data_IF_700639632241
#
_entry.id   IF_700639632241
#
_cell.length_a   1.000
_cell.length_b   1.000
_cell.length_c   1.000
_cell.angle_alpha   90.00
_cell.angle_beta   90.00
_cell.angle_gamma   90.00
#
_symmetry.space_group_name_H-M   'P 1'
#
loop_
_entity.id
_entity.type
_entity.pdbx_description
1 polymer ?
#
# COMPACT_ATOMS: atom_id res chain seq x y z
N UNK A 1 -21.66 -13.76 -6.03
CA UNK A 1 -21.17 -13.31 -5.41
C UNK A 1 -20.13 -13.46 -4.16
N UNK A 2 -18.86 -13.12 -4.36
CA UNK A 2 -17.59 -12.82 -3.58
C UNK A 2 -16.24 -13.45 -4.56
N UNK A 3 -16.65 -13.45 -5.68
CA UNK A 3 -16.02 -14.03 -7.28
C UNK A 3 -14.71 -13.05 -6.85
N UNK A 4 -13.95 -13.54 -7.42
CA UNK A 4 -12.29 -12.39 -7.57
C UNK A 4 -11.62 -12.96 -9.11
N UNK A 5 -11.24 -12.42 -9.90
CA UNK A 5 -10.52 -12.02 -11.20
C UNK A 5 -9.03 -12.86 -11.21
N UNK A 6 -9.36 -13.85 -11.43
CA UNK A 6 -7.54 -14.77 -11.89
C UNK A 6 -6.42 -13.51 -11.75
N UNK A 7 -5.53 -13.21 -11.36
CA UNK A 7 -4.38 -12.69 -11.47
C UNK A 7 -3.34 -13.72 -11.08
N UNK A 8 -3.21 -14.99 -10.88
CA UNK A 8 -2.03 -15.80 -10.71
C UNK A 8 -1.64 -16.14 -11.76
N UNK A 9 -2.75 -16.88 -12.14
CA UNK A 9 -2.69 -17.42 -13.71
C UNK A 9 -1.87 -16.43 -15.19
N UNK A 10 -2.27 -15.09 -14.60
CA UNK A 10 -1.28 -14.09 -15.80
C UNK A 10 -0.43 -14.09 -15.44
N UNK A 11 0.32 -13.82 -13.85
CA UNK A 11 1.48 -13.26 -13.40
C UNK A 11 2.38 -14.50 -13.68
N UNK A 12 1.89 -15.89 -13.66
CA UNK A 12 2.90 -17.25 -13.32
C UNK A 12 2.96 -17.06 -14.74
N UNK A 13 2.46 -16.74 -15.91
CA UNK A 13 2.29 -17.42 -17.04
C UNK A 13 3.41 -16.30 -17.96
N UNK A 14 3.35 -14.70 -16.92
CA UNK A 14 4.62 -14.24 -17.97
C UNK A 14 5.60 -14.15 -17.26
N UNK A 15 5.73 -14.16 -15.90
CA UNK A 15 7.19 -15.40 -15.39
C UNK A 15 8.05 -16.04 -16.09
N UNK A 16 6.72 -17.01 -16.59
CA UNK A 16 7.24 -18.83 -18.01
C UNK A 16 7.75 -17.94 -18.59
N UNK A 17 6.97 -16.61 -19.21
CA UNK A 17 7.32 -16.45 -20.68
C UNK A 17 8.87 -15.63 -20.48
N UNK A 18 9.20 -14.97 -19.27
CA UNK A 18 10.58 -14.28 -19.17
C UNK A 18 11.78 -15.51 -19.21
N UNK A 19 11.22 -16.63 -18.36
CA UNK A 19 12.21 -17.68 -18.51
C UNK A 19 12.92 -18.45 -19.88
N UNK A 20 11.63 -18.18 -20.68
CA UNK A 20 12.19 -18.73 -22.14
C UNK A 20 11.02 -19.70 -22.36
N UNK A 21 10.24 -20.13 -21.29
CA UNK A 21 9.23 -21.11 -21.05
C UNK A 21 7.71 -21.19 -21.96
N UNK A 22 7.48 -21.80 -23.18
CA UNK A 22 6.20 -21.78 -23.30
C UNK A 22 4.42 -21.54 -22.46
N UNK A 23 4.14 -20.63 -21.97
CA UNK A 23 2.74 -20.76 -21.25
C UNK A 23 1.66 -21.36 -21.34
N UNK A 24 1.04 -22.75 -21.66
CA UNK A 24 -0.36 -22.51 -21.86
C UNK A 24 -1.17 -22.91 -20.66
N UNK A 25 -2.07 -21.54 -20.91
CA UNK A 25 -3.18 -21.84 -20.19
C UNK A 25 -4.34 -22.42 -20.08
N UNK A 26 -4.46 -23.61 -19.23
CA UNK A 26 -5.33 -24.66 -19.01
C UNK A 26 -7.04 -23.80 -18.60
N UNK A 27 -7.08 -22.96 -17.82
CA UNK A 27 -8.13 -21.95 -17.28
C UNK A 27 -8.40 -22.22 -15.93
N UNK A 28 -9.52 -21.28 -15.60
CA UNK A 28 -9.84 -21.60 -13.75
C UNK A 28 -10.80 -22.94 -13.95
N UNK A 29 -10.37 -23.83 -13.15
CA UNK A 29 -11.03 -25.02 -12.69
C UNK A 29 -11.53 -25.27 -11.47
N UNK A 30 -12.95 -25.38 -11.63
CA UNK A 30 -14.35 -25.56 -10.04
C UNK A 30 -13.42 -26.40 -8.87
N UNK A 31 -13.74 -26.20 -7.52
CA UNK A 31 -13.48 -26.85 -6.70
C UNK A 31 -14.03 -28.02 -6.42
N UNK A 32 -13.86 -28.97 -7.65
CA UNK A 32 -14.53 -30.30 -7.76
C UNK A 32 -13.31 -31.48 -7.80
N UNK A 33 -13.06 -32.52 -7.13
CA UNK A 33 -12.02 -33.52 -7.45
C UNK A 33 -12.12 -34.43 -8.89
N UNK A 34 -12.83 -34.41 -9.18
CA UNK A 34 -12.39 -35.12 -10.89
C UNK A 34 -12.11 -34.29 -11.93
N UNK A 35 -13.03 -32.91 -11.86
CA UNK A 35 -12.79 -31.61 -12.55
C UNK A 35 -11.23 -31.52 -12.66
N UNK A 36 -10.54 -31.58 -11.31
CA UNK A 36 -8.78 -31.09 -10.82
C UNK A 36 -7.90 -32.40 -11.22
N UNK A 37 -8.34 -33.38 -11.60
CA UNK A 37 -7.84 -34.87 -12.32
C UNK A 37 -7.79 -34.80 -13.44
N UNK A 38 -9.44 -34.44 -13.85
CA UNK A 38 -8.74 -34.52 -15.71
C UNK A 38 -8.12 -33.31 -16.11
N UNK A 39 -8.23 -31.98 -15.91
CA UNK A 39 -7.38 -30.92 -15.53
C UNK A 39 -5.73 -31.18 -15.40
N UNK A 40 -5.22 -32.09 -14.49
CA UNK A 40 -4.14 -32.26 -14.18
C UNK A 40 -3.43 -33.78 -15.22
N UNK A 41 -4.28 -34.37 -15.36
CA UNK A 41 -3.98 -35.68 -16.71
C UNK A 41 -3.30 -35.03 -17.94
N UNK A 42 -4.52 -33.77 -17.94
CA UNK A 42 -4.11 -32.95 -19.42
C UNK A 42 -3.14 -32.21 -20.01
N UNK A 43 -2.65 -31.46 -18.53
CA UNK A 43 -1.62 -30.85 -17.99
C UNK A 43 0.07 -31.62 -17.78
N UNK A 44 -0.35 -33.07 -17.70
CA UNK A 44 0.57 -33.96 -17.29
C UNK A 44 1.23 -34.35 -18.86
N UNK A 45 0.27 -33.92 -20.04
CA UNK A 45 0.71 -33.81 -21.60
C UNK A 45 2.13 -33.05 -21.87
N UNK A 46 2.22 -31.96 -21.34
CA UNK A 46 3.27 -30.81 -21.32
C UNK A 46 4.67 -31.37 -20.36
N UNK A 47 5.74 -30.82 -20.13
CA UNK A 47 6.75 -30.89 -19.63
C UNK A 47 6.83 -30.25 -18.09
N UNK A 48 5.27 -29.74 -18.25
CA UNK A 48 5.44 -29.57 -16.39
C UNK A 48 3.90 -29.01 -16.47
N UNK A 49 3.73 -29.05 -14.68
CA UNK A 49 2.52 -28.45 -14.46
C UNK A 49 1.92 -27.36 -13.41
N UNK A 50 1.42 -26.33 -13.23
CA UNK A 50 1.68 -25.41 -12.05
C UNK A 50 0.30 -25.37 -11.88
N UNK A 51 0.07 -25.03 -10.65
CA UNK A 51 -1.38 -24.79 -10.03
C UNK A 51 -1.45 -23.82 -9.39
N UNK A 52 -2.15 -22.96 -9.64
CA UNK A 52 -1.72 -21.10 -9.59
C UNK A 52 -2.83 -20.68 -8.40
N UNK A 53 -3.10 -21.65 -7.03
CA UNK A 53 -4.11 -21.53 -6.31
C UNK A 53 -4.45 -23.20 -5.70
N UNK A 54 -5.00 -23.09 -5.11
CA UNK A 54 -5.88 -24.19 -4.94
C UNK A 54 -5.54 -24.83 -2.99
N UNK A 55 -4.43 -24.12 -3.02
CA UNK A 55 -3.54 -24.51 -1.27
C UNK A 55 -4.63 -23.94 0.07
N UNK A 56 -5.03 -24.51 1.06
CA UNK A 56 -5.32 -23.42 1.87
C UNK A 56 -4.63 -24.69 3.65
N UNK A 57 -5.01 -23.87 4.63
CA UNK A 57 -5.23 -24.63 5.97
C UNK A 57 -7.16 -25.07 6.57
N UNK A 58 -7.33 -24.95 5.10
CA UNK A 58 -8.97 -25.14 6.07
C UNK A 58 -9.27 -26.98 5.16
N UNK A 59 -10.38 -27.60 5.47
CA UNK A 59 -10.82 -28.65 5.09
C UNK A 59 -11.11 -28.67 3.79
N UNK A 60 -10.61 -29.65 3.30
CA UNK A 60 -10.40 -29.86 1.64
C UNK A 60 -9.55 -29.36 0.42
N UNK A 61 -8.05 -29.38 0.68
CA UNK A 61 -6.88 -28.85 -0.10
C UNK A 61 -7.21 -29.90 -1.86
N UNK A 62 -8.38 -29.69 -2.28
CA UNK A 62 -8.48 -30.87 -3.54
C UNK A 62 -6.98 -31.23 -4.29
N UNK A 63 -6.78 -29.83 -4.48
CA UNK A 63 -5.30 -30.11 -4.89
C UNK A 63 -4.29 -30.55 -4.93
N UNK A 64 -3.70 -30.60 -3.74
CA UNK A 64 -3.07 -31.65 -3.17
C UNK A 64 -3.45 -33.15 -2.83
N UNK A 65 -4.53 -33.21 -2.38
CA UNK A 65 -5.29 -34.54 -2.70
C UNK A 65 -5.14 -34.92 -4.23
N UNK A 66 -5.94 -34.37 -5.04
CA UNK A 66 -5.74 -35.24 -6.27
C UNK A 66 -3.76 -35.26 -6.94
N UNK A 67 -3.14 -34.28 -6.49
CA UNK A 67 -1.75 -34.40 -6.58
C UNK A 67 -0.87 -35.61 -5.74
N UNK A 68 -1.73 -35.65 -4.69
CA UNK A 68 -1.34 -36.95 -4.00
C UNK A 68 -1.11 -38.36 -4.68
N UNK A 69 -2.06 -38.06 -5.38
CA UNK A 69 -2.40 -39.74 -6.22
C UNK A 69 -1.25 -39.81 -7.40
N UNK A 70 -0.63 -39.11 -7.56
CA UNK A 70 0.64 -38.65 -8.28
C UNK A 70 1.90 -39.86 -7.59
N UNK A 71 2.83 -40.85 -8.45
CA UNK A 71 3.63 -41.82 -7.69
C UNK A 71 4.75 -41.29 -8.90
N UNK A 72 5.76 -41.90 -8.16
CA UNK A 72 7.37 -41.74 -9.26
C UNK A 72 8.14 -40.18 -9.12
N UNK A 73 8.68 -39.56 -8.32
CA UNK A 73 8.16 -40.26 -6.75
C UNK A 73 7.14 -39.52 -6.05
N UNK A 74 5.86 -38.45 -6.85
CA UNK A 74 4.71 -38.14 -6.17
C UNK A 74 4.94 -36.66 -5.42
N UNK A 75 4.51 -36.53 -4.42
CA UNK A 75 4.99 -35.35 -3.89
C UNK A 75 6.43 -34.99 -3.19
N UNK A 76 7.19 -34.17 -3.27
CA UNK A 76 7.96 -34.25 -2.43
C UNK A 76 8.36 -33.09 -1.06
N UNK A 77 7.80 -32.03 -1.38
CA UNK A 77 7.62 -31.29 -0.39
C UNK A 77 5.82 -30.64 -0.33
N UNK A 78 6.00 -30.61 1.15
CA UNK A 78 4.84 -30.38 1.32
C UNK A 78 4.87 -29.23 2.53
N UNK A 79 4.80 -27.74 2.01
CA UNK A 79 4.86 -26.58 2.96
C UNK A 79 6.65 -26.18 3.28
N UNK A 80 6.41 -24.50 3.43
CA UNK A 80 7.93 -24.35 3.38
C UNK A 80 8.20 -23.19 4.89
N UNK A 81 9.03 -23.40 5.23
CA UNK A 81 9.21 -22.48 6.87
C UNK A 81 9.27 -20.82 6.08
N UNK A 82 8.91 -20.18 5.45
CA UNK A 82 8.93 -18.91 4.30
C UNK A 82 7.56 -18.00 4.58
N UNK A 83 7.88 -17.17 4.38
CA UNK A 83 6.74 -15.97 4.87
C UNK A 83 7.24 -14.81 3.46
N UNK A 84 6.46 -14.70 2.84
CA UNK A 84 5.11 -15.35 2.63
C UNK A 84 5.06 -16.64 1.42
N UNK A 85 4.28 -17.25 1.36
CA UNK A 85 4.13 -18.17 0.71
C UNK A 85 4.46 -19.86 1.28
N UNK A 86 4.22 -19.85 2.65
CA UNK A 86 3.93 -21.31 3.37
C UNK A 86 3.18 -22.29 2.52
N UNK A 87 2.44 -22.39 2.04
CA UNK A 87 1.23 -23.32 1.38
C UNK A 87 2.19 -23.69 -0.25
N UNK A 88 3.06 -24.46 -0.26
CA UNK A 88 3.70 -24.60 -1.59
C UNK A 88 3.66 -26.27 -1.28
N UNK A 89 3.25 -26.85 -2.64
CA UNK A 89 2.98 -28.17 -2.85
C UNK A 89 4.41 -28.73 -4.14
N UNK A 90 5.55 -29.44 -3.61
CA UNK A 90 6.21 -29.64 -4.79
C UNK A 90 5.92 -31.17 -4.97
N UNK A 91 5.95 -31.81 -6.27
CA UNK A 91 5.62 -33.25 -6.59
C UNK A 91 6.35 -33.11 -8.14
N UNK A 92 6.48 -34.82 -8.49
CA UNK A 92 7.41 -35.22 -9.79
C UNK A 92 6.59 -36.62 -10.06
N UNK A 93 6.30 -36.50 -11.25
CA UNK A 93 5.66 -37.42 -11.94
C UNK A 93 6.30 -37.82 -13.55
N UNK A 94 6.74 -39.16 -13.96
CA UNK A 94 7.78 -39.43 -15.07
C UNK A 94 8.86 -38.42 -15.40
N UNK A 95 9.56 -37.75 -14.35
CA UNK A 95 10.67 -36.74 -14.62
C UNK A 95 10.11 -35.03 -15.18
N UNK A 96 8.30 -35.08 -15.11
CA UNK A 96 7.75 -34.10 -15.20
C UNK A 96 7.45 -33.22 -13.62
N UNK A 97 7.66 -31.62 -13.34
CA UNK A 97 7.79 -31.21 -11.92
C UNK A 97 5.88 -30.97 -12.18
N UNK A 98 5.35 -31.34 -11.06
CA UNK A 98 3.49 -30.51 -10.49
C UNK A 98 3.88 -29.83 -8.99
N UNK A 99 4.00 -28.58 -9.90
CA UNK A 99 3.63 -27.46 -8.37
C UNK A 99 2.27 -26.94 -8.07
N UNK A 100 2.21 -26.53 -7.01
CA UNK A 100 1.21 -26.20 -6.33
C UNK A 100 1.36 -24.80 -5.96
N UNK A 101 0.94 -23.52 -6.25
CA UNK A 101 1.54 -22.55 -5.62
C UNK A 101 0.81 -21.76 -5.14
N UNK A 102 0.53 -21.07 -3.47
CA UNK A 102 -0.31 -20.39 -2.69
C UNK A 102 -0.90 -19.49 -3.73
N UNK A 103 -2.26 -19.87 -3.10
CA UNK A 103 -3.41 -18.60 -3.66
C UNK A 103 -3.16 -17.00 -3.58
N UNK A 104 -2.06 -16.55 -3.11
CA UNK A 104 -2.07 -15.32 -2.71
C UNK A 104 -1.52 -14.70 -4.36
N UNK A 105 -1.54 -13.60 -4.47
CA UNK A 105 -0.65 -13.73 -5.82
C UNK A 105 1.30 -13.02 -5.20
N UNK A 106 1.19 -12.38 -4.34
CA UNK A 106 2.61 -12.27 -3.68
C UNK A 106 3.57 -13.11 -3.35
N UNK A 107 2.44 -14.46 -2.43
CA UNK A 107 3.25 -15.35 -2.28
C UNK A 107 3.66 -16.89 -3.29
N UNK A 108 2.28 -16.46 -4.67
CA UNK A 108 2.67 -17.10 -5.83
C UNK A 108 3.87 -16.63 -6.24
N UNK A 109 4.03 -15.55 -6.52
CA UNK A 109 5.22 -15.00 -7.76
C UNK A 109 6.17 -15.19 -6.55
N UNK A 110 6.45 -15.02 -5.49
CA UNK A 110 7.55 -15.35 -4.52
C UNK A 110 7.95 -16.49 -4.80
N UNK A 111 7.04 -17.60 -4.35
CA UNK A 111 7.42 -18.73 -4.27
C UNK A 111 7.69 -19.70 -5.88
N UNK A 112 7.27 -19.19 -6.67
CA UNK A 112 7.46 -19.28 -8.40
C UNK A 112 8.96 -18.79 -8.16
N UNK A 113 9.32 -17.69 -8.04
CA UNK A 113 10.93 -17.07 -8.14
C UNK A 113 11.70 -17.68 -7.45
N UNK A 114 11.54 -18.30 -6.33
CA UNK A 114 12.62 -18.90 -5.09
C UNK A 114 12.33 -19.97 -5.46
N UNK A 115 11.95 -21.22 -6.12
CA UNK A 115 11.77 -22.92 -5.76
C UNK A 115 11.04 -22.63 -7.53
N UNK A 116 10.40 -22.75 -8.18
CA UNK A 116 10.32 -22.96 -9.47
C UNK A 116 10.89 -22.70 -10.91
N UNK A 117 11.65 -21.28 -10.22
CA UNK A 117 11.95 -20.66 -11.86
C UNK A 117 13.54 -20.98 -11.59
N UNK A 118 13.77 -21.57 -10.37
CA UNK A 118 15.92 -22.28 -10.21
C UNK A 118 15.55 -23.80 -10.97
N UNK A 119 14.46 -24.46 -10.61
CA UNK A 119 14.29 -25.76 -11.29
C UNK A 119 13.98 -25.50 -12.54
N UNK A 120 13.24 -24.71 -13.79
CA UNK A 120 12.99 -24.94 -14.30
C UNK A 120 14.06 -24.33 -15.54
N UNK A 121 15.32 -23.50 -14.66
CA UNK A 121 16.21 -23.02 -15.43
C UNK A 121 17.45 -24.40 -15.00
N UNK A 122 17.26 -25.38 -14.63
CA UNK A 122 17.82 -26.58 -14.30
C UNK A 122 17.49 -27.64 -15.33
N UNK A 123 16.18 -27.98 -15.50
CA UNK A 123 15.75 -28.49 -16.59
C UNK A 123 16.02 -27.99 -18.32
N UNK A 124 16.26 -26.47 -18.50
CA UNK A 124 16.61 -26.10 -19.74
C UNK A 124 18.13 -26.07 -19.53
N UNK A 125 18.61 -26.73 -18.85
CA UNK A 125 20.08 -26.75 -18.86
C UNK A 125 21.05 -25.59 -18.94
N UNK A 126 20.26 -24.42 -18.02
CA UNK A 126 21.10 -23.25 -18.02
C UNK A 126 21.52 -23.14 -16.40
N UNK A 127 22.50 -22.37 -16.35
CA UNK A 127 22.92 -21.78 -14.86
C UNK A 127 22.14 -21.39 -14.01
N UNK A 128 22.09 -21.96 -12.65
CA UNK A 128 22.06 -21.32 -11.55
C UNK A 128 21.78 -19.83 -11.96
N UNK A 129 20.81 -18.41 -12.10
CA UNK A 129 20.48 -17.15 -11.83
C UNK A 129 21.31 -16.42 -10.51
N UNK A 130 22.45 -15.86 -10.61
CA UNK A 130 22.60 -15.08 -9.51
C UNK A 130 21.65 -14.29 -9.91
N UNK A 131 20.86 -14.14 -8.91
CA UNK A 131 19.70 -12.79 -8.88
C UNK A 131 20.86 -11.51 -8.40
N UNK A 132 20.24 -9.91 -8.98
CA UNK A 132 20.75 -8.91 -8.63
C UNK A 132 20.63 -8.70 -7.34
N UNK A 133 21.56 -8.16 -6.52
CA UNK A 133 21.70 -7.51 -5.26
C UNK A 133 22.06 -6.26 -5.54
N UNK A 134 21.64 -5.47 -4.30
CA UNK A 134 21.55 -3.91 -3.96
C UNK A 134 21.75 -3.91 -2.61
N UNK A 135 23.13 -3.61 -2.09
CA UNK A 135 22.90 -2.93 -0.38
C UNK A 135 22.41 -1.60 -0.35
N UNK A 136 21.61 -1.64 0.79
CA UNK A 136 20.87 -0.49 1.49
C UNK A 136 20.69 -0.43 2.31
N UNK A 137 20.14 0.28 3.20
CA UNK A 137 19.88 0.92 4.75
C UNK A 137 18.68 0.70 4.63
N UNK A 138 17.78 0.25 5.98
CA UNK A 138 17.22 0.10 6.03
C UNK A 138 16.58 1.32 7.73
N UNK A 139 15.71 2.26 6.75
CA UNK A 139 15.04 3.31 7.50
C UNK A 139 14.43 3.52 9.12
N UNK A 140 13.68 2.51 8.54
CA UNK A 140 12.68 2.73 9.60
C UNK A 140 13.08 0.86 10.34
N UNK A 141 12.50 1.03 11.69
CA UNK A 141 12.16 -0.79 12.71
C UNK A 141 11.43 -1.52 11.68
N UNK A 142 12.01 -2.74 11.64
CA UNK A 142 11.06 -3.62 10.97
C UNK A 142 10.58 -5.03 12.06
N UNK A 143 9.71 -4.87 12.56
CA UNK A 143 9.32 -6.29 13.56
C UNK A 143 9.19 -7.57 12.53
N UNK A 144 9.57 -8.72 12.85
CA UNK A 144 9.66 -9.79 12.21
C UNK A 144 9.50 -11.43 12.95
N UNK A 145 8.37 -11.96 12.70
CA UNK A 145 7.85 -13.57 13.55
C UNK A 145 8.57 -14.51 14.06
N UNK A 146 9.32 -14.80 14.89
CA UNK A 146 9.97 -15.97 15.36
C UNK A 146 10.19 -17.02 14.36
N UNK A 147 10.61 -17.94 13.88
CA UNK A 147 10.28 -19.40 13.35
C UNK A 147 9.93 -19.47 11.98
N UNK A 148 10.14 -18.18 11.47
CA UNK A 148 9.75 -18.56 9.56
C UNK A 148 10.78 -16.94 9.08
N UNK A 149 11.76 -17.57 7.68
CA UNK A 149 12.08 -16.49 7.19
C UNK A 149 11.32 -15.83 6.42
N UNK A 150 11.71 -14.30 6.67
CA UNK A 150 10.29 -13.67 6.02
C UNK A 150 11.33 -13.06 4.98
N UNK A 151 10.61 -12.58 4.22
CA UNK A 151 11.10 -11.92 2.89
C UNK A 151 10.56 -10.67 2.62
N UNK A 152 10.42 -10.17 3.00
CA UNK A 152 9.87 -8.41 2.84
C UNK A 152 10.27 -7.85 2.02
N UNK A 153 8.96 -7.53 1.27
CA UNK A 153 9.12 -6.57 -0.09
C UNK A 153 9.38 -5.35 0.83
N UNK A 154 10.68 -4.51 -0.68
CA UNK A 154 10.77 -3.37 -0.42
C UNK A 154 10.94 -2.36 -1.76
N UNK A 155 10.75 -0.96 -1.39
CA UNK A 155 10.63 0.19 -2.59
C UNK A 155 12.53 0.70 -2.14
N UNK A 156 13.09 0.56 -3.36
CA UNK A 156 14.56 1.17 -3.20
C UNK A 156 14.30 2.48 -3.72
N UNK A 157 15.14 3.57 -2.83
CA UNK A 157 15.33 4.93 -2.79
C UNK A 157 16.64 5.47 -3.33
N UNK A 158 16.91 5.92 -4.00
CA UNK A 158 18.33 6.92 -4.18
C UNK A 158 18.90 7.77 -3.31
N UNK A 159 19.02 7.87 -2.53
CA UNK A 159 19.67 8.89 -1.30
C UNK A 159 21.34 9.55 -1.52
N UNK A 160 21.46 10.21 -0.83
CA UNK A 160 23.17 10.67 -1.49
C UNK A 160 24.20 9.34 -0.64
N UNK A 161 23.84 8.75 0.13
CA UNK A 161 24.87 7.32 0.52
C UNK A 161 24.49 5.89 0.05
N UNK A 162 23.53 6.14 -0.95
CA UNK A 162 23.39 4.83 -1.78
C UNK A 162 22.26 5.19 -1.68
N UNK A 163 21.32 3.70 -1.61
CA UNK A 163 20.32 3.03 -1.42
C UNK A 163 19.58 3.05 0.01
N UNK A 164 18.34 3.55 0.01
CA UNK A 164 16.95 3.34 1.41
C UNK A 164 16.15 2.55 0.66
N UNK A 165 15.91 1.05 1.79
CA UNK A 165 14.86 -0.08 1.45
C UNK A 165 13.79 0.38 2.14
N UNK A 166 12.72 0.74 1.58
CA UNK A 166 11.49 1.11 2.31
C UNK A 166 10.28 -0.03 2.32
N UNK A 167 10.01 -0.95 3.46
CA UNK A 167 9.09 -1.78 3.29
C UNK A 167 7.95 -1.55 2.84
N UNK A 168 7.51 -2.50 2.01
CA UNK A 168 6.03 -2.52 1.36
C UNK A 168 5.10 -2.91 2.07
N UNK A 169 4.30 -2.55 2.81
CA UNK A 169 3.12 -2.88 3.32
C UNK A 169 3.45 -4.47 3.92
N UNK A 170 2.33 -5.16 4.69
CA UNK A 170 2.61 -6.64 4.97
C UNK A 170 1.25 -6.99 4.43
N UNK A 171 1.71 -8.79 4.38
CA UNK A 171 0.41 -9.80 3.84
C UNK A 171 0.27 -10.09 2.30
N UNK A 172 0.16 -11.48 2.46
CA UNK A 172 0.06 -12.19 1.46
C UNK A 172 -0.65 -12.03 -0.08
N UNK A 173 -1.59 -10.76 0.31
CA UNK A 173 -2.50 -10.17 -0.46
C UNK A 173 -2.51 -9.02 -1.11
N UNK A 174 -1.06 -8.64 -0.78
CA UNK A 174 -1.19 -7.12 -1.49
C UNK A 174 -0.47 -7.20 -2.56
N UNK A 175 -1.22 -6.70 -3.75
CA UNK A 175 -0.77 -7.33 -5.29
C UNK A 175 -0.31 -5.29 -5.60
N UNK A 176 -1.20 -4.76 -4.83
CA UNK A 176 -0.46 -3.24 -5.57
C UNK A 176 0.92 -2.61 -4.62
N UNK A 177 1.31 -3.71 -3.60
CA UNK A 177 2.40 -3.53 -2.79
C UNK A 177 3.65 -4.18 -3.32
N UNK A 178 3.35 -5.34 -4.04
CA UNK A 178 4.20 -6.01 -4.84
C UNK A 178 4.66 -5.40 -6.22
N UNK A 179 3.44 -4.98 -7.00
CA UNK A 179 4.05 -3.96 -8.39
C UNK A 179 4.32 -2.72 -7.85
N UNK A 180 4.35 -2.23 -6.96
CA UNK A 180 5.74 -1.31 -6.48
C UNK A 180 6.84 -1.40 -5.79
N UNK A 181 7.05 -2.49 -5.50
CA UNK A 181 8.77 -3.01 -4.95
C UNK A 181 9.99 -3.05 -5.77
N UNK A 182 10.67 -2.87 -5.69
CA UNK A 182 12.02 -3.23 -6.78
C UNK A 182 12.49 -4.67 -6.17
N UNK A 183 12.15 -5.37 -4.81
CA UNK A 183 13.00 -6.19 -4.52
C UNK A 183 12.17 -6.60 -2.88
N UNK A 184 12.87 -7.45 -2.80
CA UNK A 184 13.13 -8.19 -1.07
C UNK A 184 14.64 -8.21 -0.16
N UNK A 185 13.72 -7.76 1.18
CA UNK A 185 15.18 -8.27 1.81
C UNK A 185 14.51 -9.60 2.60
N UNK A 186 15.80 -10.36 2.72
CA UNK A 186 15.71 -11.52 3.40
C UNK A 186 15.45 -11.36 5.12
N UNK A 187 14.68 -11.74 5.63
CA UNK A 187 15.30 -11.36 7.37
C UNK A 187 14.61 -13.20 8.04
N UNK A 188 16.14 -13.35 8.75
CA UNK A 188 16.33 -15.17 9.33
C UNK A 188 15.36 -15.40 9.64
N UNK A 189 14.84 -16.77 10.37
CA UNK A 189 13.51 -16.88 11.01
C UNK A 189 14.05 -16.73 12.66
N UNK A 190 15.22 -16.58 12.93
CA UNK A 190 15.74 -16.19 15.00
C UNK A 190 15.89 -15.15 14.61
N UNK A 191 15.49 -13.94 13.78
CA UNK A 191 15.49 -12.47 13.99
C UNK A 191 13.97 -11.64 14.29
N UNK A 192 13.65 -11.17 15.27
CA UNK A 192 12.08 -10.75 15.52
C UNK A 192 12.38 -9.11 14.84
N UNK A 193 13.48 -8.69 14.70
CA UNK A 193 13.73 -6.97 14.15
C UNK A 193 14.85 -6.82 13.53
N UNK A 194 14.71 -6.11 12.42
CA UNK A 194 16.12 -5.08 11.87
C UNK A 194 15.44 -3.77 12.43
N UNK A 195 16.48 -3.19 12.98
CA UNK A 195 16.70 -1.85 13.55
C UNK A 195 16.97 -0.93 12.36
N UNK A 196 16.48 0.41 12.80
CA UNK A 196 16.84 1.48 11.72
C UNK A 196 18.36 1.64 11.59
N UNK A 197 18.73 1.88 10.20
CA UNK A 197 20.02 2.04 10.03
C UNK A 197 20.97 0.64 9.68
N UNK A 198 19.47 -0.32 9.66
CA UNK A 198 20.92 -1.78 9.51
C UNK A 198 21.22 -1.94 7.83
N UNK A 199 22.29 -2.23 7.58
CA UNK A 199 22.65 -2.69 5.79
C UNK A 199 21.91 -4.00 5.72
N UNK A 200 21.01 -3.95 4.62
CA UNK A 200 20.87 -5.26 4.20
C UNK A 200 20.54 -5.26 2.82
N UNK A 201 20.80 -6.43 2.60
CA UNK A 201 20.88 -6.92 1.12
C UNK A 201 19.60 -6.65 0.12
N UNK A 202 19.44 -6.97 -0.57
CA UNK A 202 18.10 -6.32 -1.76
C UNK A 202 17.94 -7.26 -2.42
N UNK A 203 17.07 -8.25 -2.80
CA UNK A 203 17.52 -8.78 -4.20
C UNK A 203 16.25 -8.80 -4.97
N UNK A 204 16.32 -8.19 -5.63
CA UNK A 204 15.83 -7.33 -7.38
C UNK A 204 14.80 -8.41 -7.58
N UNK A 205 14.04 -7.72 -7.95
CA UNK A 205 12.84 -8.78 -8.72
C UNK A 205 12.88 -8.29 -10.25
N UNK A 206 13.22 -7.30 -10.59
CA UNK A 206 13.72 -6.82 -11.94
C UNK A 206 15.23 -7.39 -12.59
N UNK A 207 15.56 -7.55 -13.80
CA UNK A 207 17.08 -7.54 -13.82
C UNK A 207 17.70 -6.54 -14.18
N UNK A 208 17.49 -5.15 -13.70
CA UNK A 208 17.50 -3.74 -14.08
C UNK A 208 16.82 -3.10 -12.96
N UNK A 209 17.09 -2.24 -11.90
CA UNK A 209 17.12 -1.37 -11.16
C UNK A 209 16.81 0.50 -11.78
N UNK A 210 15.48 0.31 -11.83
CA UNK A 210 15.21 1.70 -12.24
C UNK A 210 14.64 2.66 -11.23
N UNK A 211 15.16 3.68 -10.72
CA UNK A 211 15.00 3.99 -9.57
C UNK A 211 13.94 5.11 -9.93
N UNK A 212 13.17 5.63 -9.37
CA UNK A 212 12.11 6.55 -9.63
C UNK A 212 12.49 8.45 -9.71
N UNK A 213 12.36 8.81 -10.83
CA UNK A 213 12.18 10.13 -11.28
C UNK A 213 12.43 10.85 -10.06
N UNK A 214 11.12 10.99 -9.69
CA UNK A 214 10.33 11.52 -8.44
C UNK A 214 10.33 10.23 -7.17
N UNK A 215 10.56 11.16 -6.12
CA UNK A 215 10.23 10.00 -5.07
C UNK A 215 9.03 10.95 -3.94
N UNK A 216 8.28 10.74 -3.48
CA UNK A 216 7.11 11.51 -2.65
C UNK A 216 6.97 10.65 -1.00
N UNK A 217 7.58 11.06 -0.10
CA UNK A 217 7.37 10.51 1.14
C UNK A 217 6.55 10.91 2.21
N UNK A 218 5.49 10.63 2.67
CA UNK A 218 4.75 11.54 3.46
C UNK A 218 2.94 11.22 3.73
N UNK A 219 2.34 12.18 3.93
CA UNK A 219 0.64 12.18 3.81
C UNK A 219 0.22 11.79 2.64
N UNK A 220 -0.62 11.49 2.23
CA UNK A 220 -1.66 10.70 1.63
C UNK A 220 -2.64 11.87 0.96
N UNK A 221 -2.77 12.39 -0.23
CA UNK A 221 -4.23 13.36 -0.13
C UNK A 221 -3.82 13.00 -2.31
N UNK A 222 -5.70 12.62 -2.64
CA UNK A 222 -6.02 12.34 -3.55
C UNK A 222 -5.69 13.92 -4.74
N UNK A 223 -5.06 15.45 -3.86
CA UNK A 223 -4.65 16.23 -5.11
C UNK A 223 -3.03 15.91 -5.18
N UNK A 224 -2.32 15.23 -4.30
CA UNK A 224 -1.65 14.67 -4.84
C UNK A 224 -1.40 13.55 -5.72
N UNK A 225 -2.30 12.50 -5.70
CA UNK A 225 -2.22 11.86 -6.69
C UNK A 225 -2.81 12.02 -8.19
N UNK A 226 -3.43 13.11 -8.54
CA UNK A 226 -3.73 13.94 -9.25
C UNK A 226 -2.51 14.53 -9.90
N UNK A 227 -1.44 15.28 -9.35
CA UNK A 227 -0.14 15.47 -9.59
C UNK A 227 0.91 14.75 -10.00
N UNK A 228 0.84 13.85 -9.30
CA UNK A 228 1.51 12.69 -9.80
C UNK A 228 1.53 12.10 -10.97
N UNK A 229 -0.36 11.70 -11.76
CA UNK A 229 -0.51 11.19 -12.51
C UNK A 229 -0.13 11.71 -13.97
N UNK A 230 -0.41 13.24 -14.17
CA UNK A 230 -0.25 14.34 -14.35
C UNK A 230 1.22 13.94 -15.25
N UNK A 231 2.53 14.00 -13.98
CA UNK A 231 3.89 13.81 -13.82
C UNK A 231 4.20 12.52 -14.93
N UNK A 232 3.27 11.60 -14.75
CA UNK A 232 3.42 10.22 -14.94
C UNK A 232 2.63 10.03 -16.78
N UNK A 233 2.07 10.85 -17.10
CA UNK A 233 1.36 11.48 -18.46
C UNK A 233 2.42 12.24 -19.22
N UNK A 234 3.36 12.75 -18.56
CA UNK A 234 4.64 13.49 -19.25
C UNK A 234 5.74 12.48 -19.49
N UNK A 235 5.71 11.00 -19.16
CA UNK A 235 6.92 9.91 -18.78
C UNK A 235 7.79 10.18 -17.47
N UNK A 236 7.34 11.00 -16.48
CA UNK A 236 8.10 11.14 -15.00
C UNK A 236 7.70 9.93 -14.38
N UNK A 237 8.69 8.89 -14.13
CA UNK A 237 8.58 7.97 -12.83
C UNK A 237 8.44 8.55 -11.72
N UNK A 238 7.37 8.30 -11.20
CA UNK A 238 6.73 8.55 -9.91
C UNK A 238 6.61 7.38 -8.64
N UNK A 239 7.34 7.88 -7.40
CA UNK A 239 7.21 6.62 -6.40
C UNK A 239 6.41 7.36 -5.37
N UNK A 240 5.48 6.73 -4.34
CA UNK A 240 4.82 7.56 -3.26
C UNK A 240 4.64 6.72 -2.14
N UNK A 241 4.99 6.74 -1.18
CA UNK A 241 5.17 6.30 -0.08
C UNK A 241 4.36 6.93 1.18
N UNK A 242 3.22 6.63 2.25
CA UNK A 242 1.87 7.39 3.15
C UNK A 242 2.89 6.53 4.58
N UNK A 243 3.49 7.34 4.62
CA UNK A 243 4.41 7.38 6.66
C UNK A 243 3.71 8.24 7.37
N UNK A 244 2.83 9.37 6.64
CA UNK A 244 2.24 10.63 7.68
C UNK A 244 3.04 11.66 7.55
N UNK A 245 2.79 12.36 7.56
CA UNK A 245 3.38 14.21 7.80
C UNK A 245 4.63 13.95 8.68
N UNK A 246 4.56 13.48 9.99
CA UNK A 246 5.49 13.57 10.31
C UNK A 246 6.62 12.81 9.94
N UNK A 247 6.52 11.10 9.75
CA UNK A 247 7.34 10.74 8.94
C UNK A 247 8.22 10.90 7.66
N UNK A 248 7.61 11.58 6.95
CA UNK A 248 7.26 12.50 5.42
C UNK A 248 8.84 13.68 5.94
N UNK A 249 8.21 14.71 6.86
CA UNK A 249 9.32 15.22 7.57
C UNK A 249 10.68 14.34 8.25
N UNK A 250 10.63 13.28 8.60
CA UNK A 250 11.60 12.98 9.07
C UNK A 250 12.17 11.99 7.79
N UNK A 251 12.07 11.60 6.75
CA UNK A 251 12.49 11.41 5.60
C UNK A 251 13.39 12.37 4.58
N UNK A 252 12.49 13.67 4.71
CA UNK A 252 13.32 14.79 4.09
C UNK A 252 14.73 15.27 4.67
N UNK A 253 14.43 15.13 6.47
CA UNK A 253 16.15 14.93 7.00
C UNK A 253 17.47 14.01 6.83
N UNK A 254 16.48 13.10 6.71
CA UNK A 254 17.11 12.04 6.35
C UNK A 254 17.70 12.08 4.04
N UNK A 255 17.18 12.77 3.67
CA UNK A 255 17.54 12.58 2.04
C UNK A 255 16.75 11.66 1.18
N UNK A 256 15.74 11.21 1.70
CA UNK A 256 15.62 10.13 1.29
C UNK A 256 14.49 10.11 0.14
N UNK A 257 13.53 11.64 0.17
CA UNK A 257 13.13 12.17 -0.87
C UNK A 257 13.29 12.85 -1.29
N UNK A 258 12.30 13.36 -2.37
CA UNK A 258 12.30 14.66 -3.24
C UNK A 258 11.32 15.97 -3.09
N UNK A 259 10.07 14.71 -2.34
CA UNK A 259 8.88 16.13 -1.50
C UNK A 259 8.60 15.04 -0.70
N UNK A 260 8.31 15.98 0.69
CA UNK A 260 7.13 15.19 1.43
C UNK A 260 5.37 15.69 1.59
N UNK A 261 4.63 15.40 1.03
CA UNK A 261 3.36 15.92 1.58
C UNK A 261 3.11 15.98 3.17
N UNK A 262 2.81 17.38 3.77
CA UNK A 262 2.53 17.19 5.14
C UNK A 262 1.19 18.14 5.29
N UNK A 263 0.71 18.14 6.36
CA UNK A 263 -0.75 18.94 6.44
C UNK A 263 -0.07 19.11 8.56
N UNK A 264 0.41 19.40 8.52
CA UNK A 264 0.81 19.78 10.19
C UNK A 264 0.81 21.19 10.58
N UNK A 265 0.09 21.02 12.05
CA UNK A 265 -0.43 22.19 12.87
C UNK A 265 -0.41 22.59 14.05
N UNK A 266 0.55 23.90 13.68
CA UNK A 266 1.10 23.97 15.41
C UNK A 266 0.01 24.67 16.38
N UNK A 267 -0.49 23.52 17.29
CA UNK A 267 -1.53 24.26 18.29
C UNK A 267 -1.01 25.57 19.17
N UNK A 268 -0.18 26.00 19.34
CA UNK A 268 -0.02 27.20 19.95
C UNK A 268 0.00 28.42 19.00
N UNK A 269 0.16 28.18 17.65
CA UNK A 269 0.62 29.56 16.79
C UNK A 269 -0.75 29.52 15.79
N UNK A 270 -1.40 27.78 15.65
CA UNK A 270 -2.19 27.53 14.77
C UNK A 270 -2.04 27.92 12.97
N UNK A 271 -0.54 27.56 12.80
CA UNK A 271 0.47 27.90 12.00
C UNK A 271 0.13 26.91 11.05
N UNK A 272 0.32 26.67 10.39
CA UNK A 272 0.44 25.04 9.01
C UNK A 272 1.76 24.92 8.60
N UNK A 273 2.61 24.03 8.82
CA UNK A 273 3.55 23.46 7.89
C UNK A 273 5.08 24.19 8.46
N UNK A 274 5.02 25.42 8.29
CA UNK A 274 6.38 26.22 8.30
C UNK A 274 6.97 26.18 9.67
N UNK A 275 6.24 26.41 11.27
CA UNK A 275 6.99 25.85 12.33
C UNK A 275 7.65 24.27 12.78
N UNK A 276 7.72 23.62 11.32
CA UNK A 276 7.88 22.12 11.38
C UNK A 276 9.67 21.96 10.50
N UNK A 277 9.43 22.88 9.90
CA UNK A 277 11.03 23.77 8.92
C UNK A 277 12.16 22.98 9.67
N UNK A 278 12.97 22.75 9.59
CA UNK A 278 14.39 22.98 9.93
C UNK A 278 15.33 22.98 8.84
N UNK A 279 16.43 23.57 8.95
CA UNK A 279 17.48 24.26 7.92
C UNK A 279 17.53 22.93 6.98
N UNK A 280 18.03 23.46 5.93
CA UNK A 280 17.66 22.73 4.49
C UNK A 280 16.79 22.24 3.89
N UNK A 281 15.66 22.51 4.56
CA UNK A 281 14.25 22.23 4.10
C UNK A 281 13.56 23.79 3.57
N UNK A 282 13.12 23.44 2.40
CA UNK A 282 11.97 24.35 1.38
C UNK A 282 10.80 23.86 1.73
N UNK A 283 9.66 25.10 1.84
CA UNK A 283 8.54 24.57 1.91
C UNK A 283 8.02 25.38 0.56
N UNK A 284 7.22 24.42 -0.40
CA UNK A 284 6.60 24.19 -1.50
C UNK A 284 5.22 24.30 -1.11
N UNK A 285 4.26 25.89 -1.32
CA UNK A 285 2.78 25.68 -1.18
C UNK A 285 1.68 24.74 -2.33
N UNK A 286 1.38 23.97 -1.60
CA UNK A 286 0.38 23.36 -2.28
C UNK A 286 -1.19 24.11 -2.31
N UNK A 287 -2.53 23.40 -1.68
CA UNK A 287 -2.99 23.50 -1.99
C UNK A 287 -4.27 23.57 -0.57
N UNK A 288 -5.52 23.84 -0.56
CA UNK A 288 -6.20 24.05 0.52
C UNK A 288 -7.09 22.90 0.74
N UNK A 289 -7.37 22.46 2.20
CA UNK A 289 -8.53 20.93 1.91
C UNK A 289 -9.59 21.81 3.06
N UNK A 290 -10.70 21.74 2.68
CA UNK A 290 -11.68 22.46 3.62
C UNK A 290 -12.05 21.61 4.58
N UNK A 291 -11.80 21.77 5.81
CA UNK A 291 -12.31 20.74 7.09
C UNK A 291 -13.73 21.26 7.42
N UNK A 292 -14.66 20.26 7.78
CA UNK A 292 -15.51 20.29 8.01
C UNK A 292 -16.67 19.66 8.84
N UNK A 293 -17.83 19.93 9.55
CA UNK A 293 -18.71 18.68 9.91
C UNK A 293 -19.38 17.99 9.49
N UNK A 294 -19.65 16.83 9.63
CA UNK A 294 -20.10 15.76 9.00
C UNK A 294 -21.32 15.30 8.94
N UNK A 295 -22.32 15.07 8.07
CA UNK A 295 -23.36 14.51 8.89
C UNK A 295 -23.95 13.53 8.22
N UNK A 296 -24.92 12.74 8.01
CA UNK A 296 -26.01 12.11 6.97
C UNK A 296 -26.99 13.52 6.76
N UNK A 297 -27.38 13.76 5.33
CA UNK A 297 -28.25 14.13 4.43
C UNK A 297 -29.97 13.72 5.31
N UNK A 298 -30.63 14.71 5.61
CA UNK A 298 -32.00 14.64 6.22
C UNK A 298 -32.05 14.24 7.53
N UNK A 299 -30.71 14.63 8.47
CA UNK A 299 -30.77 15.04 10.05
C UNK A 299 -31.35 15.62 10.88
N UNK A 300 -32.84 15.27 10.68
CA UNK A 300 -32.95 16.35 11.65
C UNK A 300 -32.57 17.46 12.84
N UNK A 301 -31.23 16.84 13.84
CA UNK A 301 -30.49 16.98 14.48
C UNK A 301 -29.81 18.55 14.33
N UNK A 302 -29.47 18.14 13.19
CA UNK A 302 -28.75 19.47 12.23
C UNK A 302 -29.13 20.28 11.31
N UNK A 303 -30.75 20.09 10.92
CA UNK A 303 -31.62 20.51 9.85
C UNK A 303 -31.44 21.99 9.90
N UNK A 304 -31.25 23.05 11.21
CA UNK A 304 -30.85 24.07 11.63
C UNK A 304 -29.99 24.78 11.90
N UNK A 305 -28.48 23.80 11.58
CA UNK A 305 -27.70 24.67 11.87
C UNK A 305 -26.69 25.48 10.64
N UNK A 306 -26.52 26.30 10.82
CA UNK A 306 -25.79 27.40 9.69
C UNK A 306 -24.14 27.04 9.79
N UNK A 307 -23.12 26.64 11.19
CA UNK A 307 -22.18 26.84 11.54
C UNK A 307 -21.74 25.26 12.05
N UNK A 308 -20.35 24.37 12.21
CA UNK A 308 -20.32 23.59 12.99
C UNK A 308 -20.27 23.90 14.62
N UNK A 309 -19.97 25.35 15.04
CA UNK A 309 -20.67 25.10 16.18
C UNK A 309 -21.89 25.13 17.23
N UNK A 310 -22.68 25.50 15.74
CA UNK A 310 -24.60 25.46 16.01
C UNK A 310 -25.02 23.94 16.26
N UNK A 311 -23.99 23.04 15.36
CA UNK A 311 -24.22 21.44 14.49
C UNK A 311 -23.61 20.61 16.22
N UNK A 312 -22.52 21.83 16.61
CA UNK A 312 -22.24 20.50 17.94
C UNK A 312 -22.88 21.12 18.99
N UNK A 313 -23.37 22.16 19.09
CA UNK A 313 -24.08 22.34 20.53
C UNK A 313 -25.17 21.66 20.30
N UNK A 314 -25.69 21.02 18.97
CA UNK A 314 -27.51 20.18 18.51
C UNK A 314 -27.07 18.57 19.02
N UNK A 315 -25.91 18.28 18.53
CA UNK A 315 -25.56 17.05 19.12
C UNK A 315 -25.05 16.92 20.40
N UNK A 316 -24.52 17.76 21.25
CA UNK A 316 -24.30 17.85 22.77
C UNK A 316 -26.02 17.92 23.61
N UNK A 317 -26.61 18.68 23.25
CA UNK A 317 -28.47 18.50 23.23
C UNK A 317 -28.83 17.21 23.29
N UNK A 318 -28.32 16.24 22.38
CA UNK A 318 -28.98 15.14 22.23
C UNK A 318 -28.11 13.79 22.97
N UNK A 319 -28.37 12.91 23.82
CA UNK A 319 -27.33 12.44 24.64
C UNK A 319 -27.32 10.76 23.86
N UNK A 320 -28.34 10.76 22.14
CA UNK A 320 -28.33 9.45 21.31
C UNK A 320 -27.36 9.68 20.48
N UNK A 321 -26.60 10.80 20.42
CA UNK A 321 -26.09 11.25 19.37
C UNK A 321 -24.67 10.69 19.34
N UNK A 322 -24.05 10.37 18.24
CA UNK A 322 -22.69 9.44 18.63
C UNK A 322 -21.95 10.07 17.63
N UNK A 323 -20.94 10.89 18.51
CA UNK A 323 -19.76 11.39 17.51
C UNK A 323 -18.84 10.11 17.06
N UNK A 324 -17.96 10.64 16.00
CA UNK A 324 -16.54 10.08 15.91
C UNK A 324 -15.36 10.75 15.92
N UNK A 325 -14.25 10.11 16.50
CA UNK A 325 -13.21 11.31 16.62
C UNK A 325 -12.26 11.11 16.01
N UNK A 326 -11.29 11.77 15.92
CA UNK A 326 -9.96 11.54 14.88
C UNK A 326 -8.96 11.52 15.91
N UNK A 327 -7.79 10.24 15.41
CA UNK A 327 -6.84 10.20 16.16
C UNK A 327 -6.31 11.02 16.97
N UNK A 328 -5.43 10.97 18.43
CA UNK A 328 -4.96 11.89 19.03
C UNK A 328 -3.37 12.58 18.31
N UNK A 329 -3.45 13.92 17.96
CA UNK A 329 -2.16 14.29 17.50
C UNK A 329 -2.30 14.60 16.00
N UNK A 330 -4.12 14.50 15.79
CA UNK A 330 -3.85 14.98 13.91
C UNK A 330 -4.36 16.47 14.03
N UNK A 331 -4.26 17.51 12.81
CA UNK A 331 -4.81 18.72 13.29
C UNK A 331 -5.86 18.73 13.36
N UNK A 332 -7.06 17.79 12.67
CA UNK A 332 -8.33 17.90 12.56
C UNK A 332 -8.46 17.44 14.14
N UNK A 333 -7.82 17.13 15.08
CA UNK A 333 -7.92 16.48 16.54
C UNK A 333 -8.43 17.68 17.52
N UNK A 334 -7.29 19.04 16.95
CA UNK A 334 -7.37 20.25 17.58
C UNK A 334 -8.04 20.54 17.44
N UNK A 335 -8.70 20.74 15.98
CA UNK A 335 -9.78 21.74 15.44
C UNK A 335 -11.39 20.71 16.48
N UNK A 336 -11.24 19.39 16.74
CA UNK A 336 -12.10 19.02 16.91
C UNK A 336 -13.04 19.17 18.90
N UNK A 337 -11.07 19.15 19.16
CA UNK A 337 -11.24 19.78 21.30
C UNK A 337 -11.25 21.30 21.17
N UNK A 338 -11.18 22.02 20.41
CA UNK A 338 -11.34 23.52 20.42
C UNK A 338 -13.06 23.78 19.90
N UNK A 339 -13.61 23.08 19.11
CA UNK A 339 -15.05 22.67 18.57
C UNK A 339 -15.69 22.72 20.01
N UNK A 340 -15.35 21.26 20.55
CA UNK A 340 -16.37 20.47 21.98
C UNK A 340 -15.49 21.16 23.46
N UNK A 341 -14.82 22.67 23.35
CA UNK A 341 -14.65 23.14 24.57
C UNK A 341 -14.69 22.42 25.70
N UNK A 342 -13.69 21.34 25.92
CA UNK A 342 -13.95 20.50 27.00
C UNK A 342 -14.97 19.41 27.22
N UNK A 343 -15.92 19.66 26.45
CA UNK A 343 -17.21 18.80 26.25
C UNK A 343 -16.56 17.27 25.35
N UNK A 344 -17.11 16.03 26.76
CA UNK A 344 -17.06 14.28 26.32
C UNK A 344 -18.11 13.86 25.51
N UNK A 345 -18.59 14.23 24.15
CA UNK A 345 -19.91 13.46 24.23
C UNK A 345 -19.64 11.86 23.95
N UNK A 346 -21.03 11.46 23.94
CA UNK A 346 -20.77 9.72 23.38
C UNK A 346 -20.28 9.33 22.10
N UNK A 347 -19.02 8.49 22.13
CA UNK A 347 -18.09 8.03 21.13
C UNK A 347 -16.63 8.76 21.18
N UNK A 348 -16.59 9.88 21.80
CA UNK A 348 -15.50 10.76 22.12
C UNK A 348 -14.55 9.88 21.98
N UNK A 349 -14.15 9.15 22.62
CA UNK A 349 -13.05 8.00 23.07
C UNK A 349 -12.73 7.15 21.40
N UNK A 350 -13.82 6.85 20.62
CA UNK A 350 -13.60 6.09 19.41
C UNK A 350 -12.78 7.19 18.48
N UNK A 351 -11.47 6.64 18.51
CA UNK A 351 -11.12 7.38 17.09
C UNK A 351 -10.54 6.88 15.91
N UNK A 352 -10.52 7.22 14.97
CA UNK A 352 -10.28 6.35 13.44
C UNK A 352 -9.07 7.78 13.68
N UNK A 353 -8.26 7.42 12.38
CA UNK A 353 -7.08 7.04 12.06
C UNK A 353 -6.80 8.34 10.26
N UNK A 354 -8.04 8.53 9.84
CA UNK A 354 -8.72 8.81 7.96
C UNK A 354 -9.94 9.37 8.27
N UNK A 355 -10.32 10.34 7.28
CA UNK A 355 -10.83 11.33 7.04
C UNK A 355 -12.29 10.28 6.47
N UNK A 356 -11.25 9.30 5.63
CA UNK A 356 -12.76 8.45 4.90
C UNK A 356 -13.56 7.30 6.44
N UNK A 357 -12.33 6.79 6.96
CA UNK A 357 -13.08 6.00 7.96
C UNK A 357 -14.07 7.07 8.97
N UNK A 358 -13.99 8.65 8.81
CA UNK A 358 -15.10 9.31 10.07
C UNK A 358 -16.14 9.42 8.79
N UNK A 359 -16.13 9.45 7.78
CA UNK A 359 -17.49 9.38 6.71
C UNK A 359 -18.10 8.11 6.54
N UNK A 360 -17.20 6.86 6.54
CA UNK A 360 -17.81 5.80 6.39
C UNK A 360 -18.39 4.92 7.82
N UNK A 361 -18.15 5.99 9.00
CA UNK A 361 -18.63 5.51 9.94
C UNK A 361 -20.32 5.86 10.20
N UNK A 362 -19.87 7.49 10.13
CA UNK A 362 -21.31 8.32 9.43
C UNK A 362 -22.35 7.69 8.48
N UNK A 363 -21.71 7.47 7.12
CA UNK A 363 -22.71 6.73 6.14
C UNK A 363 -23.43 5.54 6.43
N UNK A 364 -22.72 4.87 7.27
CA UNK A 364 -23.05 3.23 7.88
C UNK A 364 -24.12 3.59 9.02
N UNK A 365 -24.04 5.04 9.95
CA UNK A 365 -25.15 4.76 11.02
C UNK A 365 -24.25 4.20 12.29
N UNK A 366 -23.13 4.07 12.29
CA UNK A 366 -22.33 3.60 13.36
C UNK A 366 -22.12 4.98 13.96
N UNK A 367 -21.61 6.12 13.42
CA UNK A 367 -21.78 7.41 14.31
C UNK A 367 -22.58 8.54 13.83
N UNK A 368 -23.12 9.42 14.08
CA UNK A 368 -23.63 10.59 13.53
C UNK A 368 -23.53 11.61 12.97
N UNK A 369 -22.12 11.92 13.46
CA UNK A 369 -21.51 13.24 13.18
C UNK A 369 -19.34 13.38 12.85
N UNK A 370 -19.06 13.78 12.56
CA UNK A 370 -17.79 13.85 13.03
C UNK A 370 -16.85 14.89 12.08
N UNK A 371 -15.81 15.00 12.00
CA UNK A 371 -14.62 16.18 11.40
C UNK A 371 -13.94 15.60 10.01
N UNK A 372 -14.20 15.71 9.09
CA UNK A 372 -13.54 15.25 7.84
C UNK A 372 -13.27 16.68 6.64
N UNK A 373 -12.69 16.17 5.84
CA UNK A 373 -12.47 16.85 4.35
C UNK A 373 -13.73 17.04 3.28
N UNK A 374 -14.26 17.57 2.85
CA UNK A 374 -15.50 18.08 2.07
C UNK A 374 -15.44 17.04 0.69
N UNK A 375 -14.27 17.35 0.13
CA UNK A 375 -14.22 15.98 -1.10
C UNK A 375 -14.12 14.65 -0.88
N UNK A 376 -14.16 14.00 0.92
CA UNK A 376 -14.48 13.20 1.30
C UNK A 376 -15.96 12.88 2.04
N UNK A 377 -16.44 14.23 2.61
CA UNK A 377 -17.86 14.20 2.74
C UNK A 377 -18.94 14.06 1.43
N UNK A 378 -18.43 14.33 0.51
CA UNK A 378 -18.92 14.25 -1.11
C UNK A 378 -19.17 13.02 -1.76
N UNK A 379 -17.88 12.46 -1.15
CA UNK A 379 -17.78 10.68 -1.86
C UNK A 379 -18.90 10.03 -0.97
N UNK A 380 -18.94 10.20 -0.19
CA UNK A 380 -20.41 9.13 0.81
C UNK A 380 -21.49 9.77 1.01
N UNK A 381 -22.11 10.99 0.08
CA UNK A 381 -23.38 12.04 -0.17
C UNK A 381 -23.57 12.01 1.20
N UNK A 382 -22.73 13.06 1.89
CA UNK A 382 -23.13 13.30 3.36
C UNK A 382 -23.18 15.10 3.30
N UNK A 383 -23.68 15.50 4.13
CA UNK A 383 -24.08 17.01 4.23
C UNK A 383 -22.20 17.39 5.21
N UNK A 384 -22.24 18.54 4.92
CA UNK A 384 -21.12 19.23 5.04
C UNK A 384 -21.11 20.83 5.67
N UNK A 385 -20.80 20.93 7.02
CA UNK A 385 -20.35 22.25 7.45
C UNK A 385 -19.30 23.02 6.96
N UNK A 386 -18.75 24.12 6.76
CA UNK A 386 -17.25 24.21 6.17
C UNK A 386 -16.90 24.92 7.43
N UNK A 387 -15.50 24.37 8.04
CA UNK A 387 -14.93 25.22 9.33
C UNK A 387 -13.78 25.65 8.85
N UNK A 388 -12.59 25.24 8.74
CA UNK A 388 -11.16 25.80 8.17
C UNK A 388 -10.38 24.82 7.32
N UNK A 389 -10.22 25.59 6.57
CA UNK A 389 -9.05 25.38 5.55
C UNK A 389 -7.92 24.68 5.87
N UNK A 390 -7.14 23.38 5.76
CA UNK A 390 -6.19 22.89 5.59
C UNK A 390 -5.26 23.08 4.64
N UNK A 391 -4.17 23.30 5.08
CA UNK A 391 -2.85 23.30 4.31
C UNK A 391 -2.43 21.74 4.09
N UNK A 392 -2.33 21.69 3.14
CA UNK A 392 -2.02 20.53 2.00
C UNK A 392 -0.39 20.92 1.24
N UNK A 393 1.14 21.16 1.89
CA UNK A 393 1.88 21.31 1.66
C UNK A 393 3.12 20.64 0.98
N UNK A 394 4.03 21.07 0.27
CA UNK A 394 5.50 19.74 0.27
C UNK A 394 6.40 20.56 0.70
N UNK A 395 7.64 19.56 2.04
CA UNK A 395 9.05 20.31 2.06
C UNK A 395 9.36 19.45 1.45
N UNK A 396 10.24 20.18 0.93
CA UNK A 396 11.64 19.65 -0.40
C UNK A 396 12.99 19.83 0.69
N UNK A 397 13.92 19.06 0.22
CA UNK A 397 15.01 19.49 0.77
C UNK A 397 15.75 19.89 0.10
N UNK A 398 16.42 21.23 0.22
CA UNK A 398 17.24 22.51 -0.72
C UNK A 398 18.11 21.22 -1.61
N UNK A 399 18.84 20.20 -1.25
CA UNK A 399 19.91 19.74 -1.99
C UNK A 399 19.36 19.10 -3.41
N UNK A 400 17.93 18.81 -3.53
CA UNK A 400 17.18 18.11 -4.35
C UNK A 400 16.40 19.19 -4.92
N UNK A 401 16.12 20.59 -5.02
CA UNK A 401 15.15 21.41 -5.48
C UNK A 401 15.60 21.57 -6.80
N UNK A 402 16.70 21.61 -7.42
CA UNK A 402 17.35 21.77 -8.97
C UNK A 402 17.02 20.37 -9.57
N UNK A 403 16.62 19.47 -8.79
CA UNK A 403 16.12 18.33 -10.12
C UNK A 403 14.87 18.43 -10.86
N UNK A 404 14.93 17.59 -12.11
CA UNK A 404 14.31 17.92 -13.01
C UNK A 404 12.67 17.74 -12.60
N UNK A 405 12.41 16.69 -11.67
CA UNK A 405 11.27 16.19 -11.83
C UNK A 405 10.93 16.68 -10.22
N UNK A 406 11.85 17.78 -9.32
CA UNK A 406 10.80 18.34 -8.54
C UNK A 406 10.57 19.95 -9.01
N UNK A 407 11.40 20.51 -10.07
CA UNK A 407 11.09 21.63 -10.98
C UNK A 407 9.77 21.55 -11.57
N UNK A 408 9.60 20.63 -12.25
CA UNK A 408 8.58 19.86 -13.24
C UNK A 408 7.34 20.06 -12.32
N UNK A 409 7.55 18.92 -10.94
CA UNK A 409 6.28 19.24 -10.45
C UNK A 409 5.79 20.35 -9.28
N UNK A 410 7.10 21.37 -8.55
CA UNK A 410 6.36 22.54 -8.45
C UNK A 410 5.98 23.45 -9.88
N UNK A 411 6.45 23.52 -11.02
CA UNK A 411 5.59 23.91 -11.58
C UNK A 411 4.40 23.99 -11.99
N UNK A 412 4.10 22.32 -12.29
CA UNK A 412 2.44 22.38 -12.13
C UNK A 412 1.69 22.70 -11.32
N UNK A 413 2.28 22.81 -9.96
CA UNK A 413 0.97 23.92 -8.91
C UNK A 413 0.61 25.16 -9.40
N UNK A 414 1.59 25.91 -10.34
CA UNK A 414 1.58 26.66 -10.88
C UNK A 414 0.38 26.73 -12.06
N UNK A 415 0.30 25.74 -12.77
CA UNK A 415 -0.79 25.66 -14.21
C UNK A 415 -1.96 26.29 -14.14
N UNK A 416 -2.40 26.99 -14.93
CA UNK A 416 -4.23 27.02 -14.68
C UNK A 416 -4.89 25.49 -14.76
N UNK A 417 -4.68 25.02 -15.39
CA UNK A 417 -5.26 23.39 -15.82
C UNK A 417 -4.93 22.44 -14.78
N UNK A 418 -3.74 22.63 -14.14
CA UNK A 418 -3.43 21.55 -12.67
C UNK A 418 -4.62 22.48 -11.75
N UNK A 419 -4.51 23.47 -11.20
CA UNK A 419 -5.39 24.31 -10.50
C UNK A 419 -6.63 24.07 -10.76
N UNK A 420 -7.32 24.28 -12.20
CA UNK A 420 -8.72 23.96 -12.22
C UNK A 420 -8.89 22.74 -11.89
N UNK A 421 -8.35 21.28 -11.91
CA UNK A 421 -8.76 20.20 -11.79
C UNK A 421 -8.26 19.87 -10.39
N UNK A 422 -7.83 21.03 -9.69
CA UNK A 422 -7.82 20.55 -8.10
C UNK A 422 -9.05 21.36 -7.50
N UNK A 423 -8.92 22.17 -8.29
CA UNK A 423 -10.64 22.68 -7.88
C UNK A 423 -11.62 21.99 -8.05
N UNK A 424 -11.28 21.71 -9.40
CA UNK A 424 -12.81 20.35 -9.15
C UNK A 424 -12.88 18.85 -8.29
N UNK A 425 -11.40 18.59 -8.01
CA UNK A 425 -11.84 17.70 -6.79
C UNK A 425 -12.07 18.28 -5.53
N UNK A 426 -12.54 19.64 -5.27
CA UNK A 426 -12.28 20.38 -4.19
C UNK A 426 -11.73 20.92 -3.57
N UNK A 427 -10.57 21.15 -4.16
CA UNK A 427 -9.16 21.51 -3.69
C UNK A 427 -9.16 23.33 -3.74
N UNK A 428 -8.62 24.13 -3.01
CA UNK A 428 -8.65 24.94 -3.32
C UNK A 428 -7.20 25.69 -3.40
N UNK A 429 -6.82 26.18 -4.67
CA UNK A 429 -5.12 25.85 -5.10
C UNK A 429 -4.43 27.28 -5.55
#
# INVERSE_FOLDING_TARGET
PGGVFDSNGAIVAAALEELGCEAVRLGAVADDWEAQRSILARGLEYDGVILSGGTSKGAGDLSYEVVSTLSDPGVVVHGVAIKPGKPLCLAVTGRKPVVILPGFPTSAIFTFHQFVAPMLRLLAGRPEETPEQVQAELPVRVGSERGRTEFLMVGLLRTDRGYAAYPMGKGSGAVTAFSGADGFIRIPAQSEQLTAGTMVTVQLLARHLAPADLVTIGSHCVGLDYLLQRLQSEGVTTRSMHVGSQGGLAAVRRGECDLAGVHLMDPATGEYNRPFLTEGMCLLPGYRRMQGFVFRRGDRRFAGAATPREAVTAALDDPTCIMINRNAGSGTRVLIDALLDGAQPTGYSVQTKSHNAVATAVAQARADWGVAIDTVARLYDLEFLPLLEEHYDFVVPESRWERPAVRRFAALLGEAEVREGLADLGFHA
#
